data_IF_645169048120
#
_entry.id   IF_645169048120
#
_cell.length_a   1.000
_cell.length_b   1.000
_cell.length_c   1.000
_cell.angle_alpha   90.00
_cell.angle_beta   90.00
_cell.angle_gamma   90.00
#
_symmetry.space_group_name_H-M   'P 1'
#
loop_
_entity.id
_entity.type
_entity.pdbx_description
1 polymer ?
#
# COMPACT_ATOMS: atom_id res chain seq x y z
N UNK A 1 3.14 15.85 17.70
CA UNK A 1 2.96 14.80 16.28
C UNK A 1 1.28 15.07 15.87
N UNK A 2 1.08 15.11 14.65
CA UNK A 2 -0.18 14.79 13.91
C UNK A 2 -0.30 13.85 14.79
N UNK A 3 -2.13 13.79 15.40
CA UNK A 3 -3.04 12.91 15.97
C UNK A 3 -3.21 12.38 14.88
N UNK A 4 -2.48 10.70 15.33
CA UNK A 4 -3.01 9.49 14.05
C UNK A 4 -4.43 9.53 13.74
N UNK A 5 -4.66 9.15 12.66
CA UNK A 5 -5.99 8.25 11.98
C UNK A 5 -6.69 7.63 13.06
N UNK A 6 -7.86 8.01 13.13
CA UNK A 6 -8.65 7.21 14.30
C UNK A 6 -9.21 5.62 12.64
N UNK A 7 -9.08 4.21 13.66
CA UNK A 7 -9.46 3.62 12.96
C UNK A 7 -10.46 3.29 13.24
N UNK A 8 -11.95 3.05 12.10
CA UNK A 8 -13.22 2.37 12.18
C UNK A 8 -12.92 1.37 12.52
N UNK A 9 -14.52 0.54 13.03
CA UNK A 9 -14.72 -0.66 13.54
C UNK A 9 -14.39 -1.34 12.54
N UNK A 10 -15.12 -1.55 10.71
CA UNK A 10 -14.74 -1.89 10.08
C UNK A 10 -13.47 -1.99 9.42
N UNK A 11 -12.58 -1.48 9.75
CA UNK A 11 -11.01 -1.34 9.35
C UNK A 11 -10.86 -1.79 10.19
N UNK A 12 -10.54 -2.14 11.55
CA UNK A 12 -10.34 -3.20 12.64
C UNK A 12 -10.78 -4.51 12.46
N UNK A 13 -11.73 -4.56 11.53
CA UNK A 13 -12.27 -6.23 11.26
C UNK A 13 -10.92 -6.25 10.07
N UNK A 14 -10.76 -5.68 9.00
CA UNK A 14 -10.02 -6.02 8.21
C UNK A 14 -8.12 -6.02 8.37
N UNK A 15 -7.59 -5.48 8.98
CA UNK A 15 -6.98 -5.06 9.96
C UNK A 15 -6.40 -5.85 11.30
N UNK A 16 -7.10 -6.61 11.46
CA UNK A 16 -7.53 -7.36 12.71
C UNK A 16 -6.10 -8.19 13.36
N UNK A 17 -5.74 -8.80 11.81
CA UNK A 17 -3.94 -9.61 11.88
C UNK A 17 -3.25 -8.57 12.20
N UNK A 18 -3.00 -8.07 11.46
CA UNK A 18 -1.83 -6.86 11.44
C UNK A 18 -1.86 -6.04 13.02
N UNK A 19 -3.28 -5.94 13.13
CA UNK A 19 -3.06 -4.93 14.77
C UNK A 19 -2.73 -5.86 15.74
N UNK A 20 -2.91 -6.97 15.95
CA UNK A 20 -2.02 -8.00 16.93
C UNK A 20 -0.76 -8.08 16.43
N UNK A 21 -0.23 -8.05 15.68
CA UNK A 21 1.41 -7.66 15.93
C UNK A 21 1.56 -6.58 16.14
N UNK A 22 1.74 -5.15 15.34
CA UNK A 22 2.20 -4.19 15.69
C UNK A 22 1.34 -3.14 15.87
N UNK A 23 -0.08 -3.37 17.18
CA UNK A 23 -0.51 -2.34 17.72
C UNK A 23 -1.59 -1.45 16.94
N UNK A 24 -2.61 -0.57 17.59
CA UNK A 24 -3.52 0.22 16.96
C UNK A 24 -2.37 1.83 16.38
N UNK A 25 -1.29 2.11 17.88
CA UNK A 25 -0.66 3.11 17.32
C UNK A 25 0.14 3.24 15.59
N UNK A 26 0.41 1.93 15.97
CA UNK A 26 1.20 1.11 14.53
C UNK A 26 0.46 1.51 13.47
N UNK A 27 -0.53 1.07 13.48
CA UNK A 27 -1.29 1.02 12.09
C UNK A 27 -1.95 2.61 11.79
N UNK A 28 -2.53 3.24 12.87
CA UNK A 28 -2.70 4.67 12.54
C UNK A 28 -2.18 5.42 12.34
N UNK A 29 -0.59 5.41 12.45
CA UNK A 29 0.73 5.94 11.73
C UNK A 29 0.76 5.94 10.27
N UNK A 30 0.41 4.15 10.15
CA UNK A 30 0.61 3.55 8.66
C UNK A 30 -0.54 4.32 7.84
N UNK A 31 -1.81 4.68 8.50
CA UNK A 31 -2.71 5.02 7.70
C UNK A 31 -2.51 6.61 7.14
N UNK A 32 -1.84 7.57 8.18
CA UNK A 32 -1.81 8.69 8.57
C UNK A 32 -0.49 9.00 7.08
N UNK A 33 0.28 8.09 6.95
CA UNK A 33 1.55 7.82 6.16
C UNK A 33 1.45 8.09 5.29
N UNK A 34 1.78 8.67 4.02
CA UNK A 34 1.83 8.33 2.63
C UNK A 34 3.37 8.36 1.58
N UNK A 35 3.58 7.20 0.95
CA UNK A 35 4.35 6.66 0.43
C UNK A 35 4.26 7.28 -0.96
N UNK A 36 5.67 7.92 -1.64
CA UNK A 36 6.29 7.78 -3.30
C UNK A 36 7.01 6.77 -3.58
N UNK A 37 6.18 5.79 -4.57
CA UNK A 37 7.23 5.26 -5.42
C UNK A 37 7.53 5.76 -6.79
N UNK A 38 8.46 5.75 -7.48
CA UNK A 38 9.12 5.81 -8.39
C UNK A 38 9.43 4.74 -9.54
N UNK A 39 8.95 4.65 -10.50
CA UNK A 39 9.12 3.33 -11.68
C UNK A 39 8.77 2.12 -10.59
N UNK A 40 7.34 1.49 -11.82
CA UNK A 40 7.10 0.02 -11.16
C UNK A 40 7.97 -1.23 -12.03
N UNK A 41 8.83 -1.40 -11.52
CA UNK A 41 9.46 -2.19 -11.84
C UNK A 41 9.03 -3.69 -11.24
N UNK A 42 9.28 -4.67 -11.59
CA UNK A 42 8.33 -5.89 -11.04
C UNK A 42 8.38 -5.68 -9.53
N UNK A 43 9.51 -5.75 -8.47
CA UNK A 43 9.71 -5.45 -7.49
C UNK A 43 8.84 -4.32 -6.71
N UNK A 44 8.82 -3.23 -7.45
CA UNK A 44 8.24 -1.99 -7.01
C UNK A 44 6.53 -2.15 -7.04
N UNK A 45 6.10 -3.31 -8.05
CA UNK A 45 4.86 -3.51 -8.07
C UNK A 45 4.22 -4.76 -6.90
N UNK A 46 4.83 -5.56 -6.35
CA UNK A 46 4.98 -6.33 -5.04
C UNK A 46 4.82 -5.32 -4.06
N UNK A 47 6.26 -4.53 -3.74
CA UNK A 47 6.48 -3.57 -2.61
C UNK A 47 5.19 -2.69 -2.67
N UNK A 48 4.53 -1.99 -3.60
CA UNK A 48 3.33 -1.20 -3.60
C UNK A 48 2.07 -1.67 -2.96
N UNK A 49 1.82 -3.38 -4.01
CA UNK A 49 0.95 -4.20 -3.11
C UNK A 49 0.78 -4.45 -1.46
N UNK A 50 2.58 -4.72 -1.10
CA UNK A 50 2.40 -4.55 0.65
C UNK A 50 2.14 -3.56 1.45
N UNK A 51 2.52 -2.42 0.79
CA UNK A 51 2.74 -1.22 1.29
C UNK A 51 1.03 -1.15 1.39
N UNK A 52 0.04 -0.67 0.44
CA UNK A 52 -1.05 -0.63 0.52
C UNK A 52 -1.89 -1.24 1.26
N UNK A 53 -1.53 -2.99 1.58
CA UNK A 53 -2.20 -3.73 2.20
C UNK A 53 -1.87 -3.47 3.70
N UNK A 54 -0.59 -3.21 4.15
CA UNK A 54 -0.63 -2.50 5.22
C UNK A 54 -1.17 -1.28 5.75
N UNK A 55 -2.34 -0.88 5.06
CA UNK A 55 -3.16 0.76 5.51
C UNK A 55 -2.46 1.68 5.15
N UNK A 56 -1.07 1.60 4.61
CA UNK A 56 -0.60 3.37 4.11
C UNK A 56 -1.36 3.60 2.53
N UNK A 57 -1.27 5.17 2.80
CA UNK A 57 -1.14 5.85 1.00
C UNK A 57 -0.36 5.35 0.23
N UNK A 58 -0.68 5.45 -1.09
CA UNK A 58 0.96 5.33 -2.02
C UNK A 58 0.19 6.32 -2.99
N UNK A 59 1.28 6.58 -3.47
CA UNK A 59 1.50 7.59 -5.03
C UNK A 59 2.44 6.94 -5.76
N UNK A 60 2.25 6.65 -6.68
CA UNK A 60 2.68 5.81 -8.03
C UNK A 60 2.58 6.71 -8.83
N UNK A 61 5.17 7.14 -9.31
CA UNK A 61 4.87 7.46 -10.55
C UNK A 61 5.82 6.78 -11.39
N UNK A 62 5.28 6.71 -13.09
CA UNK A 62 5.80 5.68 -13.57
C UNK A 62 5.41 6.63 -15.11
N UNK A 63 6.87 7.29 -15.71
CA UNK A 63 6.50 7.69 -17.18
C UNK A 63 6.35 6.33 -18.50
N UNK A 64 6.60 5.24 -18.12
CA UNK A 64 7.17 4.20 -19.09
C UNK A 64 5.86 3.68 -19.82
N UNK A 65 5.70 4.15 -20.85
CA UNK A 65 4.74 2.90 -21.96
C UNK A 65 4.28 1.65 -21.21
N UNK A 66 3.07 1.17 -21.31
CA UNK A 66 2.69 -0.43 -20.65
C UNK A 66 3.27 -1.07 -21.94
N UNK A 67 3.86 -2.20 -21.99
CA UNK A 67 4.20 -3.28 -22.90
C UNK A 67 3.60 -4.48 -22.91
N UNK A 68 3.67 -5.32 -23.81
CA UNK A 68 2.97 -7.19 -23.33
C UNK A 68 3.62 -7.80 -22.23
N UNK A 69 5.28 -7.22 -22.19
CA UNK A 69 5.81 -7.65 -21.34
C UNK A 69 5.61 -7.58 -19.97
N UNK A 70 5.36 -6.19 -20.10
CA UNK A 70 4.92 -5.34 -18.46
C UNK A 70 3.65 -6.04 -17.85
N UNK A 71 2.81 -6.13 -18.98
CA UNK A 71 1.58 -6.96 -18.48
C UNK A 71 1.90 -8.05 -18.34
N UNK A 72 2.54 -8.80 -18.42
CA UNK A 72 2.57 -10.38 -18.49
C UNK A 72 2.94 -10.60 -16.95
N UNK A 73 3.59 -9.73 -16.30
CA UNK A 73 4.09 -9.68 -14.57
C UNK A 73 3.69 -8.71 -14.05
N UNK A 74 2.98 -7.32 -14.41
CA UNK A 74 2.21 -6.56 -14.02
C UNK A 74 1.34 -6.65 -13.48
N UNK A 75 1.03 -7.51 -12.12
CA UNK A 75 -0.92 -7.83 -12.21
C UNK A 75 -1.44 -6.55 -11.41
N UNK A 76 -0.96 -5.28 -11.56
CA UNK A 76 -2.02 -4.18 -11.53
C UNK A 76 -2.21 -3.77 -12.61
N UNK A 77 -2.04 -3.87 -13.69
CA UNK A 77 -2.25 -4.05 -14.52
C UNK A 77 -3.54 -4.51 -15.35
N UNK A 78 -4.80 -3.86 -15.79
CA UNK A 78 -5.83 -5.30 -16.48
C UNK A 78 -5.55 -5.80 -17.59
N UNK A 79 -5.36 -7.14 -17.77
CA UNK A 79 -5.39 -7.65 -18.76
C UNK A 79 -6.50 -7.41 -20.51
#
# INVERSE_FOLDING_TARGET
MPAGEEISASEEEVYDRQLRLWGRNAQSRLKSSTVLIFGLSAINVEVAKNILLAGANITLVDDRVVTEEVRAWNFLIPK
#
